data_IF_224052227951
#
_entry.id   IF_224052227951
#
_cell.length_a   1.000
_cell.length_b   1.000
_cell.length_c   1.000
_cell.angle_alpha   90.00
_cell.angle_beta   90.00
_cell.angle_gamma   90.00
#
_symmetry.space_group_name_H-M   'P 1'
#
loop_
_entity.id
_entity.type
_entity.pdbx_description
1 polymer ?
#
# COMPACT_ATOMS: atom_id res chain seq x y z
N UNK A 1 -13.78 -4.97 -3.93
CA UNK A 1 -14.22 -5.89 -2.61
C UNK A 1 -14.91 -6.94 -3.53
N UNK A 2 -14.64 -8.32 -2.95
CA UNK A 2 -15.08 -9.49 -4.25
C UNK A 2 -16.77 -9.22 -3.59
N UNK A 3 -17.66 -9.65 -4.01
CA UNK A 3 -18.72 -10.12 -2.96
C UNK A 3 -19.01 -11.39 -2.05
N UNK A 4 -19.11 -10.73 -0.91
CA UNK A 4 -19.59 -11.96 0.44
C UNK A 4 -18.00 -12.58 1.18
N UNK A 5 -17.15 -11.71 0.39
CA UNK A 5 -15.63 -11.09 1.08
C UNK A 5 -15.79 -10.03 1.82
N UNK A 6 -15.49 -10.15 3.42
CA UNK A 6 -15.42 -9.21 4.52
C UNK A 6 -14.08 -9.47 5.03
N UNK A 7 -13.72 -8.35 5.94
CA UNK A 7 -12.56 -8.96 6.96
C UNK A 7 -12.01 -10.32 7.31
N UNK A 8 -13.13 -10.68 8.19
CA UNK A 8 -12.89 -12.04 8.68
C UNK A 8 -12.83 -13.25 8.13
N UNK A 9 -13.89 -13.15 6.66
CA UNK A 9 -13.57 -14.68 6.12
C UNK A 9 -12.11 -14.50 4.85
N UNK A 10 -11.53 -12.95 4.27
CA UNK A 10 -10.33 -13.03 4.08
C UNK A 10 -9.10 -13.34 4.57
N UNK A 11 -9.11 -12.48 6.02
CA UNK A 11 -8.53 -13.11 7.23
C UNK A 11 -8.59 -14.71 7.47
N UNK A 12 -9.30 -15.07 7.85
CA UNK A 12 -9.24 -16.57 7.70
C UNK A 12 -8.39 -17.69 6.81
N UNK A 13 -8.43 -17.34 5.65
CA UNK A 13 -8.81 -18.21 4.70
C UNK A 13 -7.11 -17.71 4.14
N UNK A 14 -6.61 -16.48 4.27
CA UNK A 14 -5.18 -16.30 4.07
C UNK A 14 -4.93 -16.30 5.12
N UNK A 15 -4.57 -16.14 6.48
CA UNK A 15 -3.98 -17.10 7.40
C UNK A 15 -3.78 -18.61 7.53
N UNK A 16 -4.63 -18.83 6.96
CA UNK A 16 -4.44 -20.25 6.93
C UNK A 16 -4.00 -20.93 5.44
N UNK A 17 -3.80 -20.54 4.15
CA UNK A 17 -3.40 -20.69 2.98
C UNK A 17 -2.06 -19.57 2.57
N UNK A 18 -1.67 -18.42 3.52
CA UNK A 18 -0.69 -17.90 2.90
C UNK A 18 -0.92 -16.39 2.17
N UNK A 19 -1.52 -17.46 0.92
CA UNK A 19 -1.95 -17.18 -0.57
C UNK A 19 -2.88 -16.96 -1.15
N UNK A 20 -3.58 -16.24 -2.33
CA UNK A 20 -5.21 -16.44 -2.55
C UNK A 20 -4.62 -17.44 -3.33
N UNK A 21 -3.65 -18.04 -4.30
CA UNK A 21 -3.19 -19.46 -5.38
C UNK A 21 -3.08 -20.42 -5.03
N UNK A 22 -3.15 -20.61 -3.31
CA UNK A 22 -2.74 -21.47 -2.47
C UNK A 22 -4.17 -22.22 -1.93
N UNK A 23 -5.53 -21.01 -2.06
CA UNK A 23 -6.52 -21.34 -1.61
C UNK A 23 -7.54 -22.37 -2.94
N UNK A 24 -8.01 -23.73 -1.97
CA UNK A 24 -8.14 -24.60 -2.76
C UNK A 24 -9.55 -23.99 -4.01
N UNK A 25 -10.07 -24.64 -4.87
CA UNK A 25 -10.90 -23.80 -5.97
C UNK A 25 -12.78 -24.59 -5.10
N UNK A 26 -12.91 -25.22 -4.41
CA UNK A 26 -13.83 -25.74 -4.04
C UNK A 26 -13.53 -25.83 -1.92
N UNK A 27 -15.13 -24.95 -1.87
CA UNK A 27 -14.72 -24.47 -0.38
C UNK A 27 -15.34 -25.78 0.46
N UNK A 28 -15.17 -26.69 0.05
CA UNK A 28 -15.82 -28.16 0.78
C UNK A 28 -14.31 -28.77 0.87
N UNK A 29 -13.24 -28.41 0.20
CA UNK A 29 -12.18 -28.51 0.53
C UNK A 29 -11.66 -27.73 1.31
N UNK A 30 -12.03 -26.59 1.67
CA UNK A 30 -11.57 -25.88 2.92
C UNK A 30 -11.18 -26.38 4.48
N UNK A 31 -10.25 -26.23 5.09
CA UNK A 31 -10.13 -27.10 6.49
C UNK A 31 -9.87 -25.50 7.34
N UNK A 32 -10.47 -24.63 6.77
CA UNK A 32 -10.99 -23.45 7.80
C UNK A 32 -12.48 -23.40 7.80
N UNK A 33 -12.94 -22.74 9.18
CA UNK A 33 -14.48 -22.55 9.21
C UNK A 33 -14.66 -21.22 9.09
N UNK A 34 -15.61 -21.13 7.71
CA UNK A 34 -15.66 -19.88 7.40
C UNK A 34 -17.22 -20.03 6.89
N UNK A 35 -18.08 -19.16 7.84
CA UNK A 35 -19.52 -19.08 7.30
C UNK A 35 -19.76 -19.44 5.66
N UNK A 36 -20.32 -19.89 4.76
CA UNK A 36 -20.87 -19.89 3.39
C UNK A 36 -19.22 -19.79 2.61
N UNK A 37 -18.47 -20.98 3.18
CA UNK A 37 -17.04 -21.05 2.08
C UNK A 37 -17.55 -21.69 0.73
N UNK A 38 -18.22 -22.49 0.44
CA UNK A 38 -19.09 -22.97 -1.30
C UNK A 38 -19.35 -21.56 -1.63
N UNK A 39 -20.08 -20.57 -1.44
CA UNK A 39 -20.45 -19.55 -1.95
C UNK A 39 -19.02 -18.66 -2.00
N UNK A 40 -18.39 -18.71 -1.33
CA UNK A 40 -17.05 -17.33 -1.23
C UNK A 40 -15.85 -18.20 -1.98
N UNK A 41 -15.48 -19.46 -2.19
CA UNK A 41 -15.23 -20.36 -2.88
C UNK A 41 -16.03 -19.58 -4.82
N UNK A 42 -16.72 -19.75 -5.05
CA UNK A 42 -17.12 -19.92 -5.80
C UNK A 42 -17.42 -18.52 -6.33
N UNK A 43 -17.32 -17.96 -5.45
CA UNK A 43 -16.80 -16.09 -5.87
C UNK A 43 -15.48 -15.67 -5.98
N UNK A 44 -14.60 -16.49 -5.47
CA UNK A 44 -13.13 -16.17 -5.82
C UNK A 44 -13.08 -16.59 -6.82
N UNK A 45 -13.44 -18.23 -7.66
CA UNK A 45 -13.62 -18.66 -8.99
C UNK A 45 -13.72 -17.93 -10.01
N UNK A 46 -15.36 -16.98 -9.71
CA UNK A 46 -15.77 -16.25 -10.67
C UNK A 46 -15.18 -14.77 -10.82
N UNK A 47 -14.38 -14.47 -9.72
CA UNK A 47 -14.09 -13.19 -9.45
C UNK A 47 -12.34 -13.45 -9.63
N UNK A 48 -11.49 -14.38 -9.93
CA UNK A 48 -10.08 -14.43 -9.80
C UNK A 48 -9.22 -13.43 -10.17
N UNK A 49 -9.50 -12.99 -11.53
CA UNK A 49 -8.96 -11.76 -12.33
C UNK A 49 -9.16 -10.50 -10.96
N UNK A 50 -10.10 -10.67 -10.44
CA UNK A 50 -10.13 -9.11 -9.91
C UNK A 50 -9.50 -9.40 -8.89
N UNK A 51 -9.37 -10.53 -7.71
CA UNK A 51 -8.42 -11.26 -6.37
C UNK A 51 -7.73 -10.69 -7.01
N UNK A 52 -7.34 -11.29 -8.23
CA UNK A 52 -5.54 -10.83 -8.64
C UNK A 52 -5.30 -9.36 -8.69
N UNK A 53 -5.81 -8.30 -9.26
CA UNK A 53 -6.00 -7.15 -9.37
C UNK A 53 -5.43 -6.39 -7.83
N UNK A 54 -6.85 -7.08 -7.34
CA UNK A 54 -6.41 -6.19 -5.85
C UNK A 54 -4.88 -6.82 -5.17
N UNK A 55 -4.59 -7.90 -5.60
CA UNK A 55 -3.51 -8.42 -4.71
C UNK A 55 -2.04 -7.21 -5.54
N UNK A 56 -1.99 -7.55 -6.38
CA UNK A 56 -1.22 -6.36 -6.92
C UNK A 56 -1.17 -4.84 -6.34
N UNK A 57 -2.79 -4.33 -6.44
CA UNK A 57 -2.83 -3.25 -6.43
C UNK A 57 -2.39 -2.84 -4.99
N UNK A 58 -2.79 -3.77 -3.76
CA UNK A 58 -2.43 -4.08 -2.03
C UNK A 58 -0.23 -4.03 -2.51
N UNK A 59 0.18 -4.56 -2.90
CA UNK A 59 1.20 -5.46 -2.67
C UNK A 59 1.87 -3.81 -3.56
N UNK A 60 3.18 -3.74 -1.90
CA UNK A 60 4.16 -2.66 -2.04
C UNK A 60 5.46 -3.11 -3.29
N UNK A 61 5.52 -2.48 -4.28
CA UNK A 61 6.69 -2.64 -5.55
C UNK A 61 8.35 -2.49 -5.03
N UNK A 62 8.81 -3.37 -4.86
CA UNK A 62 10.40 -3.32 -4.04
C UNK A 62 11.29 -3.16 -4.70
N UNK A 63 11.33 -3.21 -6.64
CA UNK A 63 12.55 -3.45 -6.83
C UNK A 63 12.15 -1.73 -8.07
N UNK A 64 11.47 -0.78 -7.97
CA UNK A 64 11.44 0.12 -8.23
C UNK A 64 12.96 1.36 -7.78
N UNK A 65 13.29 1.35 -9.17
CA UNK A 65 14.96 2.78 -9.27
C UNK A 65 14.41 3.63 -8.53
N UNK A 66 14.55 4.28 -7.52
CA UNK A 66 14.25 5.22 -6.63
C UNK A 66 15.56 6.29 -6.49
N UNK A 67 16.62 6.07 -6.67
CA UNK A 67 17.89 6.65 -6.65
C UNK A 67 18.83 5.92 -5.51
N UNK A 68 19.62 6.75 -4.90
CA UNK A 68 20.27 7.05 -4.29
C UNK A 68 20.28 7.09 -2.49
N UNK A 69 20.36 7.33 -1.21
CA UNK A 69 20.48 7.91 0.18
C UNK A 69 21.30 8.75 -0.06
N UNK A 70 22.54 8.93 -0.68
CA UNK A 70 22.87 10.29 -0.99
C UNK A 70 22.63 11.16 -2.14
N UNK A 71 21.82 10.77 -2.93
CA UNK A 71 21.26 11.56 -3.82
C UNK A 71 20.04 12.28 -3.07
N UNK A 72 19.71 11.77 -2.07
CA UNK A 72 18.35 11.89 -1.30
C UNK A 72 18.70 12.61 0.14
N UNK A 73 19.92 13.27 0.24
CA UNK A 73 20.66 13.71 1.17
C UNK A 73 20.08 15.46 0.76
N UNK A 74 19.13 15.99 1.72
CA UNK A 74 18.48 17.28 2.34
C UNK A 74 19.84 18.30 2.21
N UNK A 75 20.41 19.36 1.24
CA UNK A 75 20.82 20.29 1.39
C UNK A 75 20.89 21.46 1.82
N UNK A 76 19.31 22.24 2.00
CA UNK A 76 18.74 22.94 2.10
C UNK A 76 17.80 23.52 1.80
N UNK A 77 16.97 24.80 1.14
CA UNK A 77 16.18 25.20 0.59
C UNK A 77 16.96 25.65 -0.69
N UNK A 78 16.69 25.12 -1.86
CA UNK A 78 17.31 25.72 -2.98
C UNK A 78 15.87 27.40 -3.56
N UNK A 79 16.67 28.10 -4.17
CA UNK A 79 16.20 29.09 -4.58
C UNK A 79 14.76 29.42 -4.91
N UNK A 80 14.25 27.82 -5.49
CA UNK A 80 12.51 28.20 -5.79
C UNK A 80 11.52 28.22 -4.30
N UNK A 81 12.24 27.43 -3.21
CA UNK A 81 11.73 27.70 -1.73
C UNK A 81 10.75 28.73 -1.66
N UNK A 82 11.77 30.12 -1.59
CA UNK A 82 10.89 31.58 -0.91
C UNK A 82 9.79 31.65 -1.62
N UNK A 83 9.42 31.72 -3.62
CA UNK A 83 9.01 32.14 -4.11
C UNK A 83 7.65 31.62 -3.96
N UNK A 84 7.85 30.05 -3.57
CA UNK A 84 6.80 28.65 -3.46
C UNK A 84 6.24 28.96 -2.01
N UNK A 85 6.97 29.69 -0.97
CA UNK A 85 6.26 30.18 0.62
C UNK A 85 5.84 31.86 0.50
N UNK A 86 5.73 32.64 -0.18
CA UNK A 86 5.40 33.74 -0.71
C UNK A 86 3.67 33.21 -1.84
N UNK A 87 3.68 32.79 -2.37
CA UNK A 87 2.58 31.81 -3.06
C UNK A 87 1.41 31.36 -2.27
N UNK A 88 2.04 30.47 -1.05
CA UNK A 88 1.14 30.24 0.04
C UNK A 88 1.12 30.91 0.96
N UNK A 89 1.50 31.95 1.18
CA UNK A 89 1.37 33.05 2.08
C UNK A 89 1.67 32.21 3.37
N UNK A 90 3.04 31.55 3.69
CA UNK A 90 4.28 31.00 3.95
C UNK A 90 5.31 31.71 4.83
N UNK A 91 5.23 32.63 5.23
CA UNK A 91 5.93 33.91 5.40
C UNK A 91 6.97 33.76 6.54
N UNK A 92 6.54 32.93 7.29
CA UNK A 92 8.05 32.46 8.47
C UNK A 92 8.71 31.27 7.71
N UNK A 93 8.17 30.47 6.89
CA UNK A 93 8.77 29.54 6.64
C UNK A 93 10.33 29.29 5.96
N UNK A 94 10.72 29.97 5.34
CA UNK A 94 11.62 30.76 4.38
C UNK A 94 12.89 30.46 5.99
N UNK A 95 13.00 31.59 6.82
CA UNK A 95 13.66 32.06 7.60
C UNK A 95 13.71 30.34 8.52
N UNK A 96 12.55 30.20 8.89
CA UNK A 96 12.51 28.26 9.53
C UNK A 96 13.37 27.08 8.96
N UNK A 97 13.38 27.30 7.72
CA UNK A 97 14.19 26.31 7.03
C UNK A 97 15.46 26.64 6.80
N UNK A 98 16.04 27.95 6.75
CA UNK A 98 17.45 28.17 7.01
C UNK A 98 17.91 27.82 7.93
N UNK A 99 17.03 28.15 8.95
CA UNK A 99 17.90 27.76 10.27
C UNK A 99 17.55 26.61 10.46
N UNK A 100 16.98 25.42 10.05
CA UNK A 100 17.50 24.10 10.03
C UNK A 100 18.43 23.55 8.92
N UNK A 101 18.83 23.93 8.13
CA UNK A 101 19.91 23.68 7.51
C UNK A 101 21.23 24.08 7.57
N UNK A 102 21.14 25.40 8.61
CA UNK A 102 22.25 25.96 9.74
C UNK A 102 22.94 24.66 10.78
N UNK A 103 21.74 24.27 11.24
CA UNK A 103 21.65 23.91 12.47
C UNK A 103 22.37 22.38 12.17
N UNK A 104 22.48 21.92 10.85
CA UNK A 104 22.56 20.15 10.38
C UNK A 104 24.21 20.21 9.44
N UNK A 105 24.30 21.07 9.34
CA UNK A 105 26.28 20.94 8.85
C UNK A 105 26.86 20.43 9.50
#
# INVERSE_FOLDING_TARGET
ALKGWGKSSAAAVLARYGHLEAVPADGADWDVGVRGARSLAATLAAQGELASLFKVLATLRTDCDVGSVEAWRWRGPTPAFAPVCEHLELADLPDRVEGLAAGRQ
#
